data_IF_877748572974
#
_entry.id   IF_877748572974
#
_cell.length_a   1.000
_cell.length_b   1.000
_cell.length_c   1.000
_cell.angle_alpha   90.00
_cell.angle_beta   90.00
_cell.angle_gamma   90.00
#
_symmetry.space_group_name_H-M   'P 1'
#
loop_
_entity.id
_entity.type
_entity.pdbx_description
1 polymer ?
#
# COMPACT_ATOMS: atom_id res chain seq x y z
N UNK A 1 5.81 12.29 11.63
CA UNK A 1 6.23 10.56 11.73
C UNK A 1 7.35 10.72 10.06
N UNK A 2 8.39 10.06 10.12
CA UNK A 2 9.23 9.97 9.29
C UNK A 2 8.22 9.05 7.88
N UNK A 3 8.57 9.42 6.89
CA UNK A 3 7.74 8.84 5.50
C UNK A 3 8.69 7.27 5.32
N UNK A 4 9.84 6.77 5.55
CA UNK A 4 9.60 5.60 5.83
C UNK A 4 9.15 4.55 6.77
N UNK A 5 8.72 5.28 7.85
CA UNK A 5 8.42 4.37 8.85
C UNK A 5 6.78 4.40 8.73
N UNK A 6 6.11 5.52 7.80
CA UNK A 6 4.49 5.26 7.54
C UNK A 6 4.29 4.16 6.03
N UNK A 7 5.21 4.36 5.44
CA UNK A 7 4.93 3.15 4.35
C UNK A 7 5.14 2.03 4.91
N UNK A 8 6.15 1.54 5.92
CA UNK A 8 6.10 0.13 6.64
C UNK A 8 4.49 0.20 7.12
N UNK A 9 4.58 1.12 8.23
CA UNK A 9 3.11 1.18 8.55
C UNK A 9 1.73 0.73 7.92
N UNK A 10 1.80 1.41 6.80
CA UNK A 10 0.77 1.29 6.01
C UNK A 10 0.57 0.42 4.76
N UNK A 11 2.21 -0.23 4.43
CA UNK A 11 2.08 -1.01 3.71
C UNK A 11 1.96 -3.03 4.76
N UNK A 12 2.19 -2.89 6.12
CA UNK A 12 1.65 -3.98 7.02
C UNK A 12 0.06 -3.78 7.25
N UNK A 13 -0.31 -2.64 7.01
CA UNK A 13 -2.00 -2.99 7.35
C UNK A 13 -2.60 -3.33 6.02
N UNK A 14 -2.23 -2.81 4.75
CA UNK A 14 -2.30 -3.03 3.46
C UNK A 14 -1.99 -4.98 3.23
N UNK A 15 -1.16 -5.38 3.74
CA UNK A 15 -0.63 -7.03 3.65
C UNK A 15 -1.90 -7.54 5.04
N UNK A 16 -2.15 -6.96 6.24
CA UNK A 16 -2.74 -7.60 7.35
C UNK A 16 -4.41 -7.37 6.75
N UNK A 17 -4.95 -6.37 5.78
CA UNK A 17 -5.88 -6.24 5.36
C UNK A 17 -6.08 -7.12 4.56
N UNK A 18 -5.16 -7.36 2.92
CA UNK A 18 -4.90 -8.26 2.12
C UNK A 18 -5.02 -9.49 2.60
N UNK A 19 -4.46 -10.05 3.22
CA UNK A 19 -4.79 -11.67 3.62
C UNK A 19 -6.14 -11.85 4.68
N UNK A 20 -6.07 -10.97 5.49
CA UNK A 20 -7.92 -11.40 5.73
C UNK A 20 -8.66 -11.44 4.77
N UNK A 21 -8.75 -10.91 3.69
CA UNK A 21 -9.79 -11.01 3.06
C UNK A 21 -9.45 -12.13 1.70
N UNK A 22 -7.93 -12.61 1.75
CA UNK A 22 -7.91 -13.98 1.09
C UNK A 22 -8.00 -14.94 2.09
N UNK A 23 -7.98 -14.82 3.23
CA UNK A 23 -8.52 -15.90 4.13
C UNK A 23 -10.22 -16.34 4.46
N UNK A 24 -10.43 -15.41 4.35
CA UNK A 24 -11.87 -15.27 4.26
C UNK A 24 -13.09 -15.93 2.94
N UNK A 25 -12.44 -15.34 2.08
CA UNK A 25 -11.99 -16.08 0.41
C UNK A 25 -12.19 -17.66 0.00
N UNK A 26 -10.77 -17.76 1.42
CA UNK A 26 -10.67 -19.45 0.71
C UNK A 26 -11.46 -20.53 0.59
N UNK A 27 -12.30 -20.74 1.92
CA UNK A 27 -13.29 -21.99 2.09
C UNK A 27 -14.13 -22.01 0.86
N UNK A 28 -14.52 -20.75 0.13
CA UNK A 28 -15.09 -20.99 -0.99
C UNK A 28 -14.48 -21.23 -1.67
N UNK A 29 -13.13 -21.43 -2.07
CA UNK A 29 -12.41 -21.49 -2.80
C UNK A 29 -12.03 -23.06 -3.15
N UNK A 30 -11.90 -24.20 -1.59
CA UNK A 30 -11.31 -25.41 -1.49
C UNK A 30 -12.88 -26.35 -2.42
N UNK A 31 -14.23 -25.30 -2.17
CA UNK A 31 -15.20 -26.07 -2.41
C UNK A 31 -15.94 -25.76 -3.78
N UNK A 32 -14.39 -25.36 -4.96
CA UNK A 32 -14.67 -25.12 -5.86
C UNK A 32 -13.17 -25.19 -6.74
N UNK A 33 -12.68 -26.71 -6.40
CA UNK A 33 -11.35 -27.01 -6.94
C UNK A 33 -10.97 -26.83 -8.38
N UNK A 34 -11.36 -26.34 -9.31
CA UNK A 34 -11.09 -26.01 -10.59
C UNK A 34 -9.95 -24.56 -10.91
N UNK A 35 -9.85 -23.85 -9.99
CA UNK A 35 -9.60 -22.65 -10.69
C UNK A 35 -8.86 -21.60 -9.47
N UNK A 36 -8.16 -21.72 -8.40
CA UNK A 36 -8.12 -21.42 -7.49
C UNK A 36 -6.17 -20.45 -7.32
N UNK A 37 -5.46 -21.70 -8.31
CA UNK A 37 -4.70 -20.90 -9.11
C UNK A 37 -4.72 -19.98 -9.97
N UNK A 38 -6.04 -19.46 -10.79
CA UNK A 38 -5.92 -18.35 -11.35
C UNK A 38 -6.12 -17.35 -11.00
N UNK A 39 -6.50 -17.17 -9.06
CA UNK A 39 -6.22 -15.70 -8.01
C UNK A 39 -4.66 -15.97 -8.11
N UNK A 40 -3.86 -16.72 -7.91
CA UNK A 40 -2.46 -16.54 -8.00
C UNK A 40 -2.19 -15.50 -9.10
N UNK A 41 -2.66 -15.79 -10.18
CA UNK A 41 -1.92 -14.88 -11.55
C UNK A 41 -2.77 -13.71 -11.46
N UNK A 42 -3.77 -13.29 -10.57
CA UNK A 42 -3.94 -12.17 -10.03
C UNK A 42 -2.76 -11.11 -9.73
N UNK A 43 -2.01 -11.51 -9.00
CA UNK A 43 -1.23 -10.80 -8.69
C UNK A 43 0.07 -10.14 -9.40
N UNK A 44 0.49 -11.07 -9.96
CA UNK A 44 1.51 -10.45 -11.09
C UNK A 44 0.57 -9.58 -12.27
N UNK A 45 -0.63 -10.01 -12.40
CA UNK A 45 -1.54 -9.30 -13.21
C UNK A 45 -1.38 -7.54 -12.87
N UNK A 46 -1.92 -7.53 -11.52
CA UNK A 46 -2.55 -6.14 -10.90
C UNK A 46 -0.50 -5.79 -11.00
N UNK A 47 0.48 -6.27 -10.20
CA UNK A 47 1.86 -5.85 -10.39
C UNK A 47 2.54 -5.18 -11.50
N UNK A 48 1.93 -6.03 -12.92
CA UNK A 48 2.53 -5.32 -14.17
C UNK A 48 1.28 -4.31 -14.73
N UNK A 49 0.36 -4.61 -14.42
CA UNK A 49 -0.52 -3.04 -14.45
C UNK A 49 -0.10 -1.98 -13.79
N UNK A 50 0.39 -1.85 -12.57
CA UNK A 50 0.66 -1.19 -11.58
C UNK A 50 2.15 0.20 -12.21
N UNK A 51 3.27 -1.31 -12.34
CA UNK A 51 4.47 -1.27 -13.31
C UNK A 51 4.12 -0.61 -14.58
N UNK A 52 3.53 -1.06 -15.34
CA UNK A 52 3.26 -0.48 -17.02
C UNK A 52 2.30 0.69 -16.58
N UNK A 53 1.46 1.23 -15.72
CA UNK A 53 0.84 2.77 -15.62
C UNK A 53 1.86 3.41 -14.98
N UNK A 54 2.63 3.41 -13.79
CA UNK A 54 3.90 4.16 -13.37
C UNK A 54 5.00 4.17 -14.76
N UNK A 55 5.16 3.52 -15.44
CA UNK A 55 6.02 3.81 -16.65
C UNK A 55 5.53 4.51 -17.86
N UNK A 56 4.01 4.44 -18.25
CA UNK A 56 3.51 5.46 -18.76
C UNK A 56 3.69 6.79 -18.58
N UNK A 57 3.33 7.26 -16.52
CA UNK A 57 2.90 8.01 -16.36
C UNK A 57 4.12 8.73 -15.81
N UNK A 58 5.01 8.05 -15.71
CA UNK A 58 5.72 8.83 -14.64
C UNK A 58 7.36 8.46 -15.39
N UNK A 59 7.43 7.89 -16.15
CA UNK A 59 8.66 7.45 -17.12
C UNK A 59 9.62 6.39 -16.36
N UNK A 60 8.55 5.74 -15.15
CA UNK A 60 9.64 4.54 -13.95
C UNK A 60 9.52 3.39 -14.91
N UNK A 61 11.23 2.47 -15.00
CA UNK A 61 11.13 1.43 -15.14
C UNK A 61 10.37 0.46 -14.72
N UNK A 62 10.18 -0.67 -15.44
CA UNK A 62 8.60 -1.85 -14.92
C UNK A 62 9.39 -2.73 -14.03
N UNK A 63 10.53 -2.51 -13.70
CA UNK A 63 11.02 -3.36 -12.54
C UNK A 63 12.17 -2.67 -11.26
N UNK A 64 11.41 -1.52 -11.19
CA UNK A 64 11.62 -0.79 -10.07
C UNK A 64 10.91 -0.65 -9.20
N UNK A 65 10.10 -1.59 -8.64
CA UNK A 65 8.66 -1.50 -8.04
C UNK A 65 9.08 -0.07 -6.83
N UNK A 66 9.97 -0.01 -6.02
CA UNK A 66 10.25 1.04 -5.26
C UNK A 66 9.88 2.17 -5.72
N UNK A 67 10.05 2.49 -6.77
CA UNK A 67 10.22 3.68 -7.28
C UNK A 67 8.29 4.03 -8.16
N UNK A 68 7.81 3.06 -8.25
CA UNK A 68 6.63 3.28 -8.45
C UNK A 68 5.79 3.98 -7.90
N UNK A 69 6.08 4.08 -6.40
CA UNK A 69 5.39 4.69 -5.54
C UNK A 69 5.48 5.79 -5.15
N UNK A 70 7.36 5.82 -5.23
CA UNK A 70 7.93 7.17 -4.52
C UNK A 70 8.46 8.01 -5.08
N UNK A 71 8.16 7.92 -6.44
CA UNK A 71 9.23 9.02 -8.02
C UNK A 71 8.28 10.31 -7.47
N UNK A 72 6.89 10.37 -7.53
CA UNK A 72 6.30 11.76 -7.73
C UNK A 72 6.40 12.17 -5.88
N UNK A 73 6.33 11.57 -4.77
CA UNK A 73 6.21 11.77 -3.76
C UNK A 73 7.52 12.60 -3.30
N UNK A 74 8.55 12.10 -3.42
CA UNK A 74 9.89 12.56 -3.38
C UNK A 74 10.32 13.51 -3.65
N UNK A 75 9.59 14.22 -5.64
CA UNK A 75 10.11 14.92 -5.99
C UNK A 75 8.93 16.30 -5.87
N UNK A 76 7.80 16.07 -4.66
CA UNK A 76 6.71 16.97 -4.60
C UNK A 76 7.36 17.64 -2.91
N UNK A 77 8.41 17.22 -2.46
CA UNK A 77 8.53 17.25 -1.29
C UNK A 77 8.83 18.41 -0.71
N UNK A 78 8.17 19.26 -0.14
CA UNK A 78 8.30 21.04 0.76
C UNK A 78 9.68 20.62 1.54
N UNK A 79 10.44 21.77 1.86
CA UNK A 79 11.40 21.61 2.52
C UNK A 79 10.82 22.74 3.95
N UNK A 80 11.56 22.20 5.19
CA UNK A 80 11.21 22.51 6.70
C UNK A 80 9.50 22.59 7.48
N UNK A 81 9.16 21.20 6.35
CA UNK A 81 7.72 21.27 7.42
C UNK A 81 7.60 20.34 8.55
N UNK A 82 6.54 21.15 9.44
CA UNK A 82 6.11 20.53 10.10
C UNK A 82 5.60 18.79 9.97
N UNK A 83 6.38 17.87 10.84
CA UNK A 83 5.38 16.54 10.61
C UNK A 83 4.34 16.26 11.36
N UNK A 84 3.30 15.31 11.14
CA UNK A 84 2.44 14.84 11.35
C UNK A 84 2.64 14.09 13.10
N UNK A 85 1.79 14.45 14.00
CA UNK A 85 1.83 13.85 15.14
C UNK A 85 1.71 11.82 14.73
N UNK A 86 2.45 11.73 14.90
CA UNK A 86 2.81 9.88 14.41
C UNK A 86 1.64 8.77 15.15
N UNK A 87 1.71 9.32 16.79
CA UNK A 87 0.61 8.64 17.39
C UNK A 87 -1.02 8.78 16.87
N UNK A 88 -1.44 9.83 16.37
CA UNK A 88 -2.71 9.66 16.01
C UNK A 88 -2.63 9.84 14.65
N UNK A 89 -1.59 9.50 13.75
CA UNK A 89 -1.57 8.85 12.55
C UNK A 89 -1.69 7.37 12.23
N UNK A 90 -1.05 6.86 13.74
CA UNK A 90 -1.06 5.23 13.95
C UNK A 90 -2.67 4.79 14.17
N UNK A 91 -3.19 5.50 14.76
CA UNK A 91 -3.97 5.15 15.74
C UNK A 91 -5.42 5.09 14.67
N UNK A 92 -5.36 6.21 13.47
CA UNK A 92 -6.08 6.70 12.58
C UNK A 92 -5.97 5.30 11.41
N UNK A 93 -5.40 4.87 11.44
CA UNK A 93 -4.81 3.62 9.84
C UNK A 93 -5.01 2.34 10.91
N UNK A 94 -4.79 2.17 11.82
CA UNK A 94 -5.02 0.83 12.20
C UNK A 94 -6.68 0.82 12.37
N UNK A 95 -7.26 1.60 13.38
CA UNK A 95 -8.70 1.64 13.43
C UNK A 95 -9.69 1.80 11.87
N UNK A 96 -8.77 2.10 11.17
CA UNK A 96 -9.28 2.56 9.46
C UNK A 96 -8.94 0.78 8.80
N UNK A 97 -8.16 -0.25 9.54
CA UNK A 97 -7.88 -0.89 8.97
C UNK A 97 -8.64 -2.00 9.56
N UNK A 98 -8.99 -1.80 10.55
CA UNK A 98 -10.08 -2.93 11.24
C UNK A 98 -11.22 -2.33 10.52
N UNK A 99 -11.96 -1.67 10.29
CA UNK A 99 -13.26 -0.82 10.11
C UNK A 99 -13.53 -1.16 8.28
N UNK A 100 -12.46 -1.75 7.36
CA UNK A 100 -12.13 -2.26 6.29
C UNK A 100 -12.16 -3.65 6.20
N UNK A 101 -11.03 -4.46 7.58
CA UNK A 101 -11.40 -6.34 7.23
C UNK A 101 -13.26 -6.14 7.81
N UNK A 102 -13.61 -5.56 9.10
CA UNK A 102 -14.55 -5.92 9.30
C UNK A 102 -15.86 -5.63 8.20
N UNK A 103 -15.82 -4.99 7.44
CA UNK A 103 -17.02 -4.24 6.67
C UNK A 103 -16.38 -5.01 5.00
N UNK A 104 -15.22 -5.66 4.85
CA UNK A 104 -15.27 -6.52 3.44
C UNK A 104 -15.82 -8.04 4.13
N UNK A 105 -15.50 -7.83 5.57
CA UNK A 105 -15.79 -9.45 5.89
C UNK A 105 -17.39 -9.72 5.55
N UNK A 106 -18.12 -8.73 6.31
CA UNK A 106 -19.07 -8.81 6.20
C UNK A 106 -20.03 -8.94 4.76
N UNK A 107 -19.54 -7.91 3.61
CA UNK A 107 -19.63 -8.20 2.65
C UNK A 107 -19.29 -9.25 1.94
N UNK A 108 -18.20 -9.93 1.92
CA UNK A 108 -17.64 -11.00 1.30
C UNK A 108 -18.78 -12.38 2.14
N UNK A 109 -19.33 -12.73 3.39
CA UNK A 109 -20.00 -13.02 3.36
C UNK A 109 -21.75 -13.06 3.28
N UNK A 110 -22.36 -11.90 2.82
CA UNK A 110 -23.35 -11.73 2.54
C UNK A 110 -23.88 -11.47 1.39
N UNK A 111 -22.82 -10.95 0.08
CA UNK A 111 -22.88 -10.73 -1.09
C UNK A 111 -22.72 -11.80 -1.75
N UNK A 112 -23.06 -13.38 -1.84
CA UNK A 112 -22.46 -14.26 -3.20
C UNK A 112 -21.57 -14.28 -3.89
N UNK A 113 -20.40 -13.31 -3.45
CA UNK A 113 -19.55 -12.57 -4.35
C UNK A 113 -18.74 -14.13 -4.82
N UNK A 114 -18.23 -13.99 -5.78
CA UNK A 114 -17.17 -14.44 -6.42
C UNK A 114 -15.42 -14.62 -5.71
N UNK A 115 -15.41 -15.78 -5.21
CA UNK A 115 -14.60 -16.33 -4.22
C UNK A 115 -13.49 -15.76 -4.73
N UNK A 116 -12.87 -16.05 -6.00
CA UNK A 116 -11.62 -16.09 -6.60
C UNK A 116 -11.07 -14.63 -7.10
N UNK A 117 -11.99 -13.72 -7.41
CA UNK A 117 -11.92 -12.46 -7.43
C UNK A 117 -11.62 -11.64 -5.89
N UNK A 118 -12.09 -11.82 -4.71
CA UNK A 118 -11.85 -11.70 -3.69
C UNK A 118 -10.47 -12.22 -3.04
N UNK A 119 -10.15 -13.44 -3.30
CA UNK A 119 -8.73 -13.86 -3.24
C UNK A 119 -8.09 -12.95 -3.71
N UNK A 120 -7.83 -13.26 -5.12
CA UNK A 120 -6.81 -12.65 -5.64
C UNK A 120 -6.55 -11.49 -5.49
N UNK A 121 -7.81 -10.00 -5.35
CA UNK A 121 -7.50 -9.05 -4.78
C UNK A 121 -6.91 -8.70 -3.49
N UNK A 122 -7.14 -9.66 -2.18
CA UNK A 122 -6.54 -9.74 -1.34
C UNK A 122 -5.28 -9.83 -1.24
N UNK A 123 -4.90 -11.06 -2.10
CA UNK A 123 -3.20 -11.47 -2.35
C UNK A 123 -2.36 -10.58 -2.91
N UNK A 124 -3.29 -9.38 -4.06
CA UNK A 124 -2.80 -8.18 -4.98
C UNK A 124 -2.77 -7.24 -3.75
N UNK A 125 -3.25 -7.16 -2.87
CA UNK A 125 -3.12 -5.87 -1.60
C UNK A 125 -1.98 -6.20 -1.17
N UNK A 126 -2.46 -7.65 -0.72
CA UNK A 126 -1.00 -7.99 0.18
C UNK A 126 0.50 -7.89 -0.44
N UNK A 127 1.15 -8.11 -1.64
CA UNK A 127 2.14 -8.29 -2.48
C UNK A 127 1.99 -6.45 -2.76
N UNK A 128 0.88 -6.04 -3.22
CA UNK A 128 1.56 -3.89 -2.59
C UNK A 128 1.90 -3.51 -1.53
N UNK A 129 1.17 -3.86 -0.41
CA UNK A 129 1.64 -4.04 1.11
C UNK A 129 2.92 -4.10 1.33
N UNK A 130 3.55 -5.03 0.80
CA UNK A 130 5.13 -5.45 0.75
C UNK A 130 5.64 -4.66 0.01
N UNK A 131 5.32 -4.20 -1.41
CA UNK A 131 5.99 -3.18 -2.32
C UNK A 131 6.14 -1.96 -1.39
N UNK A 132 5.33 -1.29 -0.85
CA UNK A 132 5.40 -0.02 0.26
C UNK A 132 6.48 -0.47 1.55
N UNK A 133 6.31 -1.74 2.16
CA UNK A 133 6.65 -2.41 3.40
C UNK A 133 8.41 -2.08 3.64
N UNK A 134 8.56 -2.85 1.98
CA UNK A 134 10.08 -3.10 1.94
C UNK A 134 10.77 -2.68 0.93
N UNK A 135 10.18 -2.23 -0.48
CA UNK A 135 10.74 -2.01 -1.37
C UNK A 135 10.65 -0.29 -1.73
N UNK A 136 9.90 0.58 -1.37
CA UNK A 136 9.15 1.79 -1.22
C UNK A 136 10.26 2.16 -0.19
N UNK A 137 9.94 2.15 1.10
CA UNK A 137 11.05 2.13 2.48
C UNK A 137 12.21 1.94 2.03
N UNK A 138 12.69 1.18 1.38
CA UNK A 138 13.97 0.95 1.42
C UNK A 138 14.49 2.09 0.28
N UNK A 139 14.14 2.51 -0.79
CA UNK A 139 14.14 3.55 -1.59
C UNK A 139 14.25 4.92 -0.95
N UNK A 140 13.15 5.11 -0.03
CA UNK A 140 12.80 6.27 1.01
C UNK A 140 14.90 6.14 1.84
N UNK A 141 14.80 5.55 2.55
CA UNK A 141 16.13 5.29 3.43
C UNK A 141 17.25 5.64 2.64
N UNK A 142 17.45 4.94 1.23
CA UNK A 142 18.50 5.41 0.00
C UNK A 142 18.32 6.45 -0.16
N UNK A 143 17.22 7.73 -0.29
CA UNK A 143 17.40 8.85 -0.78
C UNK A 143 17.07 9.92 0.85
N UNK A 144 17.20 9.56 1.35
CA UNK A 144 17.83 10.35 2.83
C UNK A 144 19.09 10.38 2.99
N UNK A 145 19.51 9.45 2.96
CA UNK A 145 20.97 9.25 3.15
C UNK A 145 21.55 9.76 2.37
N UNK A 146 21.15 9.83 0.83
CA UNK A 146 22.22 10.96 -0.28
C UNK A 146 21.55 12.03 -0.31
N UNK A 147 20.57 12.58 -0.02
CA UNK A 147 20.19 13.85 0.67
C UNK A 147 20.54 14.68 1.69
N UNK A 148 21.18 14.01 2.76
CA UNK A 148 21.50 14.35 4.09
C UNK A 148 20.28 14.97 5.01
N UNK A 149 18.59 14.54 4.81
CA UNK A 149 17.92 14.93 5.27
C UNK A 149 16.64 14.02 5.27
N UNK A 150 15.91 13.94 6.35
CA UNK A 150 14.63 12.95 6.38
C UNK A 150 13.65 13.21 5.86
N UNK A 151 13.15 12.64 5.58
CA UNK A 151 11.61 12.66 4.77
C UNK A 151 10.21 12.53 6.07
N UNK A 152 9.20 13.54 5.72
CA UNK A 152 8.31 13.34 7.62
C UNK A 152 7.29 13.09 6.28
N UNK A 153 6.00 12.58 6.75
CA UNK A 153 4.43 12.93 6.27
C UNK A 153 3.82 14.46 7.13
N UNK A 154 3.47 15.21 6.02
CA UNK A 154 3.14 16.37 6.34
C UNK A 154 2.18 16.85 6.12
N UNK A 155 1.46 17.44 6.91
CA UNK A 155 -0.17 17.78 6.06
C UNK A 155 0.22 19.47 4.84
N UNK A 156 -0.83 18.84 4.40
CA UNK A 156 -0.87 20.00 2.71
C UNK A 156 -1.33 21.36 3.14
N UNK A 157 -1.05 22.23 3.15
CA UNK A 157 -2.15 23.24 4.12
C UNK A 157 -3.08 23.79 2.99
N UNK A 158 -4.51 23.72 3.72
CA UNK A 158 -5.91 24.82 3.08
C UNK A 158 -6.27 23.34 2.53
N UNK A 159 -5.55 22.10 2.24
CA UNK A 159 -6.07 21.07 2.14
C UNK A 159 -6.51 19.92 2.70
N UNK A 160 -5.86 19.93 4.20
CA UNK A 160 -6.31 18.74 5.38
C UNK A 160 -5.28 17.60 4.43
N UNK A 161 -4.57 17.25 3.40
CA UNK A 161 -4.55 16.17 2.94
C UNK A 161 -3.28 15.52 2.86
N UNK A 162 -2.17 14.26 3.47
CA UNK A 162 -0.94 14.01 3.48
C UNK A 162 -0.58 14.66 2.57
N UNK A 163 0.57 15.10 2.76
CA UNK A 163 1.87 15.50 1.55
C UNK A 163 3.23 15.18 2.45
N UNK A 164 4.19 15.16 1.47
CA UNK A 164 5.93 15.09 1.85
C UNK A 164 6.90 16.65 2.11
N UNK A 165 7.01 16.30 3.27
CA UNK A 165 7.68 16.93 3.75
C UNK A 165 9.59 16.90 4.31
N UNK A 166 10.48 17.59 4.05
CA UNK A 166 11.80 17.08 4.85
C UNK A 166 11.81 18.17 6.23
N UNK A 167 12.42 17.19 7.21
CA UNK A 167 12.82 17.58 8.76
C UNK A 167 13.70 18.73 8.66
N UNK A 168 13.63 20.06 8.84
CA UNK A 168 14.69 21.74 8.58
C UNK A 168 16.06 21.02 9.15
#
# INVERSE_FOLDING_TARGET
MRYADYLRLEGTCSIVLGLALALVAFPGLLVSYDAWWAGLLFVPGVLLALAAWARLRRGVPLLAAGRWLTERPLAGATAGRPGLDAGRLRRRLLVETAIWIAAVTAWVVLARSSGLLIFGTGLASAAFGAVQAFAARGRVRAAEREAGTAYVVAERPGLGTPSLGTDA
#
